data_IF_659373386813
#
_entry.id   IF_659373386813
#
_cell.length_a   1.000
_cell.length_b   1.000
_cell.length_c   1.000
_cell.angle_alpha   90.00
_cell.angle_beta   90.00
_cell.angle_gamma   90.00
#
_symmetry.space_group_name_H-M   'P 1'
#
loop_
_entity.id
_entity.type
_entity.pdbx_description
1 polymer ?
#
# COMPACT_ATOMS: atom_id res chain seq x y z
N UNK A 1 -26.99 -3.15 -22.58
CA UNK A 1 -26.10 -2.16 -21.36
C UNK A 1 -25.70 -0.69 -21.88
N UNK A 2 -27.06 0.24 -21.36
CA UNK A 2 -26.70 1.59 -21.82
C UNK A 2 -25.80 1.84 -20.71
N UNK A 3 -24.79 2.59 -21.70
CA UNK A 3 -23.93 3.92 -20.09
C UNK A 3 -25.08 4.87 -19.92
N UNK A 4 -25.49 4.68 -18.33
CA UNK A 4 -26.51 5.52 -17.82
C UNK A 4 -26.43 6.77 -18.55
N UNK A 5 -27.16 7.56 -19.01
CA UNK A 5 -27.03 9.11 -18.69
C UNK A 5 -26.28 9.87 -17.88
N UNK A 6 -27.00 9.56 -16.86
CA UNK A 6 -26.07 9.82 -15.04
C UNK A 6 -24.72 9.69 -14.90
N UNK A 7 -23.84 8.29 -15.68
CA UNK A 7 -22.53 8.85 -15.62
C UNK A 7 -21.87 9.97 -16.03
N UNK A 8 -22.15 10.25 -17.05
CA UNK A 8 -21.53 11.39 -18.27
C UNK A 8 -22.06 13.04 -17.43
N UNK A 9 -23.14 12.93 -16.92
CA UNK A 9 -23.06 14.27 -15.80
C UNK A 9 -22.67 13.77 -14.84
N UNK A 10 -22.28 12.86 -14.34
CA UNK A 10 -21.23 12.90 -12.89
C UNK A 10 -19.81 13.09 -13.47
N UNK A 11 -19.56 12.83 -13.77
CA UNK A 11 -18.18 13.50 -15.02
C UNK A 11 -17.96 14.66 -15.26
N UNK A 12 -19.22 15.59 -15.35
CA UNK A 12 -19.28 16.66 -16.02
C UNK A 12 -19.37 17.75 -14.33
N UNK A 13 -19.81 16.69 -13.46
CA UNK A 13 -20.43 18.08 -12.31
C UNK A 13 -19.70 18.36 -11.66
N UNK A 14 -19.78 19.65 -11.41
CA UNK A 14 -18.04 20.66 -10.95
C UNK A 14 -17.87 20.41 -9.38
N UNK A 15 -18.59 19.60 -8.49
CA UNK A 15 -18.14 19.36 -7.36
C UNK A 15 -17.50 17.80 -7.21
N UNK A 16 -17.63 17.10 -7.86
CA UNK A 16 -17.47 15.64 -8.32
C UNK A 16 -15.48 15.62 -8.87
N UNK A 17 -15.67 16.74 -10.26
CA UNK A 17 -14.41 17.57 -10.72
C UNK A 17 -13.45 18.29 -9.64
N UNK A 18 -14.00 19.36 -8.83
CA UNK A 18 -13.57 19.73 -8.13
C UNK A 18 -12.56 19.07 -6.67
N UNK A 19 -13.37 18.05 -6.56
CA UNK A 19 -13.09 16.57 -5.28
C UNK A 19 -11.87 15.40 -6.34
N UNK A 20 -12.04 15.30 -7.16
CA UNK A 20 -11.05 14.49 -7.91
C UNK A 20 -9.48 15.41 -8.18
N UNK A 21 -10.14 16.42 -8.29
CA UNK A 21 -8.66 17.63 -8.75
C UNK A 21 -8.31 18.06 -7.99
N UNK A 22 -8.57 17.93 -6.32
CA UNK A 22 -7.91 17.90 -5.19
C UNK A 22 -7.42 16.47 -4.51
N UNK A 23 -7.92 15.51 -4.90
CA UNK A 23 -7.17 14.44 -4.68
C UNK A 23 -5.72 13.90 -5.69
N UNK A 24 -5.80 14.30 -6.80
CA UNK A 24 -4.96 14.84 -8.00
C UNK A 24 -3.93 15.57 -7.35
N UNK A 25 -4.10 16.91 -6.87
CA UNK A 25 -2.88 17.67 -6.26
C UNK A 25 -2.41 17.32 -5.26
N UNK A 26 -3.01 16.54 -3.98
CA UNK A 26 -2.71 16.06 -3.16
C UNK A 26 -1.54 14.95 -3.18
N UNK A 27 -1.63 14.03 -4.72
CA UNK A 27 -0.97 12.89 -5.21
C UNK A 27 0.04 13.76 -5.51
N UNK A 28 -0.07 14.96 -6.19
CA UNK A 28 1.56 15.66 -7.14
C UNK A 28 2.15 16.28 -6.13
N UNK A 29 1.59 16.51 -5.11
CA UNK A 29 1.90 17.67 -4.13
C UNK A 29 3.03 16.87 -3.41
N UNK A 30 2.16 15.06 -3.12
CA UNK A 30 3.09 14.71 -2.08
C UNK A 30 4.24 14.19 -2.75
N UNK A 31 4.03 13.61 -4.25
CA UNK A 31 5.02 13.35 -5.33
C UNK A 31 6.05 14.16 -5.04
N UNK A 32 5.71 15.36 -5.30
CA UNK A 32 6.89 16.72 -5.23
C UNK A 32 7.82 16.46 -4.19
N UNK A 33 6.95 17.06 -3.33
CA UNK A 33 7.71 16.70 -1.65
C UNK A 33 8.07 15.90 -1.01
N UNK A 34 7.85 15.21 -0.82
CA UNK A 34 7.91 13.48 -0.29
C UNK A 34 8.66 12.66 -1.09
N UNK A 35 8.32 12.26 -2.33
CA UNK A 35 9.17 11.43 -3.31
C UNK A 35 10.35 12.16 -3.70
N UNK A 36 10.45 13.96 -3.61
CA UNK A 36 11.82 14.32 -4.09
C UNK A 36 12.76 14.19 -2.80
N UNK A 37 12.30 14.49 -1.82
CA UNK A 37 13.12 14.42 -0.64
C UNK A 37 13.58 13.03 -0.04
N UNK A 38 12.89 12.24 -0.78
CA UNK A 38 13.17 10.64 -0.54
C UNK A 38 13.95 10.09 -1.64
N UNK A 39 14.10 10.59 -2.85
CA UNK A 39 15.01 10.07 -3.50
C UNK A 39 16.50 11.01 -3.13
N UNK A 40 16.27 12.36 -2.73
CA UNK A 40 17.41 13.10 -2.33
C UNK A 40 18.58 12.10 -1.10
N UNK A 41 17.42 11.70 -0.04
CA UNK A 41 17.76 10.71 1.00
C UNK A 41 18.14 9.36 0.39
N UNK A 42 17.63 8.98 -0.48
CA UNK A 42 18.32 7.67 -1.50
C UNK A 42 19.82 7.97 -1.92
N UNK A 43 20.12 9.05 -2.82
CA UNK A 43 21.50 9.30 -2.82
C UNK A 43 21.89 9.40 -1.99
N UNK A 44 21.91 10.01 -1.27
CA UNK A 44 22.92 9.98 0.02
C UNK A 44 23.51 8.76 0.74
N UNK A 45 22.48 7.78 0.65
CA UNK A 45 22.73 6.23 1.02
C UNK A 45 23.11 5.64 -0.06
N UNK A 46 23.66 5.93 -1.02
CA UNK A 46 24.44 5.37 -2.00
C UNK A 46 25.91 5.65 -1.85
N UNK A 47 26.34 6.63 -0.94
CA UNK A 47 27.74 6.54 -0.57
C UNK A 47 28.14 5.18 -0.15
N UNK A 48 27.13 4.35 0.92
CA UNK A 48 27.65 3.05 1.12
C UNK A 48 27.14 1.76 0.51
N UNK A 49 27.72 0.86 -0.17
CA UNK A 49 27.48 -0.87 -0.20
C UNK A 49 26.56 -1.27 0.64
N UNK A 50 27.39 -1.27 1.87
CA UNK A 50 26.23 -1.62 3.25
C UNK A 50 25.20 -0.87 3.71
N UNK A 51 25.52 0.66 3.92
CA UNK A 51 23.92 1.25 3.95
C UNK A 51 22.80 1.31 2.77
N UNK A 52 23.28 0.80 1.61
CA UNK A 52 22.52 0.27 0.09
C UNK A 52 21.72 -1.22 0.61
N UNK A 53 22.16 -1.70 0.93
CA UNK A 53 22.09 -3.19 1.43
C UNK A 53 21.06 -3.90 2.36
N UNK A 54 21.16 -2.94 3.60
CA UNK A 54 20.47 -2.59 4.63
C UNK A 54 19.29 -1.78 4.46
N UNK A 55 19.33 -0.75 3.76
CA UNK A 55 18.07 0.50 3.23
C UNK A 55 17.02 -0.73 2.22
N UNK A 56 17.82 -1.03 1.45
CA UNK A 56 16.47 -2.27 0.52
C UNK A 56 16.33 -3.08 1.48
N UNK A 57 16.75 -3.95 2.39
CA UNK A 57 15.41 -4.59 3.10
C UNK A 57 14.84 -4.07 4.09
N UNK A 58 15.34 -3.14 4.44
CA UNK A 58 14.30 -2.69 5.96
C UNK A 58 13.26 -1.68 5.16
N UNK A 59 13.60 -1.09 3.88
CA UNK A 59 12.62 0.19 3.57
C UNK A 59 10.86 -1.45 2.30
N UNK A 60 11.80 -2.52 2.16
CA UNK A 60 11.41 -3.51 1.38
C UNK A 60 9.50 -2.89 2.02
N UNK A 61 9.76 -3.25 3.42
CA UNK A 61 8.40 -3.29 3.73
C UNK A 61 7.91 -2.37 4.65
N UNK A 62 9.27 -1.99 5.68
CA UNK A 62 9.55 -0.54 6.32
C UNK A 62 8.62 0.34 5.80
N UNK A 63 8.56 0.59 4.82
CA UNK A 63 7.67 2.05 3.40
C UNK A 63 6.30 1.81 4.06
N UNK A 64 5.69 0.71 4.27
CA UNK A 64 4.44 0.65 4.75
C UNK A 64 3.97 1.13 6.30
N UNK A 65 5.02 0.96 7.30
CA UNK A 65 4.93 1.32 8.69
C UNK A 65 4.11 2.46 9.02
N UNK A 66 4.54 3.06 8.44
CA UNK A 66 3.99 4.90 8.41
C UNK A 66 2.34 4.84 7.90
N UNK A 67 1.76 4.59 7.42
CA UNK A 67 0.66 4.10 6.38
C UNK A 67 -0.16 3.12 8.13
N UNK A 68 -0.09 2.50 8.59
CA UNK A 68 -0.74 1.96 9.44
C UNK A 68 -0.59 2.92 10.73
N UNK A 69 0.45 2.94 11.76
CA UNK A 69 0.55 4.34 12.39
C UNK A 69 -0.32 5.59 12.15
N UNK A 70 -0.42 6.06 11.16
CA UNK A 70 -1.15 7.66 10.38
C UNK A 70 -2.32 7.22 10.31
N UNK A 71 -2.82 5.89 9.64
CA UNK A 71 -4.29 5.92 9.25
C UNK A 71 -5.28 6.34 9.94
N UNK A 72 -5.55 6.14 11.48
CA UNK A 72 -6.96 6.68 12.16
C UNK A 72 -6.89 7.16 13.17
N UNK A 73 -5.74 8.29 12.96
CA UNK A 73 -4.94 9.26 14.11
C UNK A 73 -6.47 10.54 13.67
N UNK A 74 -6.76 11.05 14.96
CA UNK A 74 -7.87 11.87 15.18
C UNK A 74 -7.21 13.13 14.51
N UNK A 75 -6.22 13.49 14.30
CA UNK A 75 -5.18 15.04 13.57
C UNK A 75 -5.94 14.78 12.03
N UNK A 76 -6.99 14.22 11.68
CA UNK A 76 -7.60 14.18 10.30
C UNK A 76 -8.78 14.22 10.19
N UNK A 77 -9.29 14.28 11.63
CA UNK A 77 -10.41 14.72 11.54
C UNK A 77 -11.03 16.16 11.34
N UNK A 78 -11.52 16.58 10.41
CA UNK A 78 -10.85 18.21 10.28
C UNK A 78 -13.11 18.41 10.31
N UNK A 79 -13.32 19.68 11.21
CA UNK A 79 -14.57 19.34 11.55
C UNK A 79 -15.19 20.94 10.73
N UNK A 80 -15.56 20.71 9.21
CA UNK A 80 -15.50 22.19 8.02
C UNK A 80 -16.90 23.15 8.81
N UNK A 81 -17.38 22.55 10.01
CA UNK A 81 -18.28 24.13 10.30
C UNK A 81 -18.06 25.21 11.22
N UNK A 82 -17.01 25.53 11.50
CA UNK A 82 -16.85 26.75 11.73
C UNK A 82 -15.62 27.79 10.76
N UNK A 83 -15.33 27.14 10.01
CA UNK A 83 -13.77 27.70 9.06
C UNK A 83 -14.62 28.05 7.80
N UNK A 84 -14.19 28.89 6.90
CA UNK A 84 -14.39 29.24 5.38
C UNK A 84 -13.47 28.21 4.68
N UNK A 85 -14.42 28.33 3.51
CA UNK A 85 -14.45 26.89 3.02
C UNK A 85 -12.72 27.08 2.30
N UNK A 86 -11.73 27.85 1.79
CA UNK A 86 -10.76 27.93 1.48
C UNK A 86 -9.95 27.67 2.75
N UNK A 87 -9.98 27.58 3.74
CA UNK A 87 -9.26 27.49 5.03
C UNK A 87 -9.00 25.72 5.21
N UNK A 88 -10.37 25.34 5.17
CA UNK A 88 -11.42 23.99 4.84
C UNK A 88 -10.12 23.13 4.04
N UNK A 89 -10.04 23.58 2.87
CA UNK A 89 -10.13 23.25 1.89
C UNK A 89 -8.22 22.94 1.72
N UNK A 90 -7.52 23.94 2.22
CA UNK A 90 -6.19 24.22 2.87
C UNK A 90 -5.40 23.33 3.84
N UNK A 91 -6.37 23.15 4.82
CA UNK A 91 -6.27 22.14 5.71
C UNK A 91 -6.21 20.41 5.43
N UNK A 92 -6.96 20.34 4.33
CA UNK A 92 -7.48 18.70 3.78
C UNK A 92 -6.26 18.82 2.32
N UNK A 93 -5.77 19.91 1.88
CA UNK A 93 -4.64 19.69 1.08
C UNK A 93 -3.48 19.26 1.86
N UNK A 94 -3.22 19.63 2.91
CA UNK A 94 -1.91 19.90 4.13
C UNK A 94 -1.55 18.79 4.79
N UNK A 95 -3.08 18.42 5.45
CA UNK A 95 -3.57 17.17 6.06
C UNK A 95 -3.11 15.50 4.66
N UNK A 96 -3.72 15.75 3.69
CA UNK A 96 -3.50 14.84 2.79
C UNK A 96 -1.73 14.58 2.23
N UNK A 97 -1.24 15.47 2.44
CA UNK A 97 0.22 15.72 1.84
C UNK A 97 1.04 15.21 3.64
N UNK A 98 0.82 15.51 4.41
CA UNK A 98 1.34 15.06 5.70
C UNK A 98 1.00 13.64 6.31
N UNK A 99 -0.12 13.35 5.46
CA UNK A 99 -0.62 11.80 6.11
C UNK A 99 0.21 10.39 5.39
N UNK A 100 0.28 10.93 3.53
CA UNK A 100 0.84 10.12 2.51
C UNK A 100 2.29 10.39 2.71
N UNK A 101 2.67 11.65 2.89
CA UNK A 101 4.19 11.91 2.65
C UNK A 101 5.10 10.72 3.09
N UNK A 102 4.85 10.63 4.73
CA UNK A 102 6.05 9.22 5.18
C UNK A 102 6.19 8.27 4.39
N UNK A 103 4.84 7.63 4.12
CA UNK A 103 5.38 6.56 2.68
C UNK A 103 5.74 6.62 1.83
N UNK A 104 5.28 7.64 1.52
CA UNK A 104 5.80 8.19 -0.03
C UNK A 104 7.44 8.68 -0.27
N UNK A 105 7.84 8.94 1.06
CA UNK A 105 9.50 9.50 1.06
C UNK A 105 9.86 8.22 1.08
N UNK A 106 9.56 7.05 1.99
CA UNK A 106 10.11 5.63 1.99
C UNK A 106 10.29 4.80 1.15
N UNK A 107 9.16 5.18 0.19
CA UNK A 107 9.14 4.37 -1.10
C UNK A 107 10.11 5.05 -2.20
N UNK A 108 9.95 6.16 -2.18
CA UNK A 108 10.78 6.74 -3.35
C UNK A 108 12.35 6.39 -2.81
N UNK A 109 12.61 6.56 -1.51
CA UNK A 109 14.20 6.24 -1.13
C UNK A 109 14.11 4.58 -1.74
N UNK A 110 13.25 4.06 -1.41
CA UNK A 110 13.46 2.12 -1.98
C UNK A 110 13.88 2.30 -2.95
N UNK A 111 12.97 2.54 -3.59
CA UNK A 111 12.91 2.81 -5.31
C UNK A 111 14.16 3.64 -5.82
N UNK A 112 14.60 4.86 -5.22
CA UNK A 112 16.06 5.10 -5.56
C UNK A 112 17.14 4.23 -5.35
N UNK A 113 17.42 3.93 -4.22
CA UNK A 113 17.90 2.54 -3.80
C UNK A 113 18.52 1.08 -4.54
N UNK A 114 17.17 1.22 -5.34
CA UNK A 114 16.56 -0.57 -6.13
C UNK A 114 17.26 0.10 -7.15
N UNK A 115 17.16 1.45 -8.53
CA UNK A 115 17.40 1.72 -9.20
C UNK A 115 18.95 1.96 -9.45
N UNK A 116 19.72 2.97 -8.05
CA UNK A 116 20.85 2.75 -8.17
C UNK A 116 21.75 2.21 -8.50
N UNK A 117 21.40 0.86 -7.69
CA UNK A 117 22.51 -0.41 -8.07
C UNK A 117 22.16 -1.00 -9.31
N UNK A 118 20.81 -0.73 -10.84
CA UNK A 118 20.46 -0.92 -11.66
C UNK A 118 21.27 0.06 -12.71
N UNK A 119 21.55 1.54 -12.33
CA UNK A 119 22.10 2.20 -12.89
C UNK A 119 23.42 2.65 -13.40
N UNK A 120 24.31 1.88 -12.55
CA UNK A 120 25.46 1.17 -13.13
C UNK A 120 25.54 0.59 -13.85
N UNK A 121 24.62 0.04 -14.86
CA UNK A 121 24.41 -0.29 -15.94
C UNK A 121 23.71 0.37 -17.37
N UNK A 122 22.58 0.98 -17.54
CA UNK A 122 22.12 1.80 -18.52
C UNK A 122 21.28 2.48 -17.62
N UNK A 123 21.20 3.93 -19.24
CA UNK A 123 19.58 4.71 -19.61
C UNK A 123 19.20 5.33 -18.54
N UNK A 124 18.38 6.65 -18.97
CA UNK A 124 17.05 7.49 -18.51
C UNK A 124 16.16 7.20 -18.49
N UNK A 125 15.69 5.85 -19.13
CA UNK A 125 14.39 5.58 -18.81
C UNK A 125 13.74 4.77 -17.50
N UNK A 126 14.82 4.79 -16.91
CA UNK A 126 14.40 3.96 -15.15
C UNK A 126 14.01 5.06 -14.54
N UNK A 127 14.60 6.27 -14.68
CA UNK A 127 14.30 7.37 -13.69
C UNK A 127 12.67 7.81 -14.01
N UNK A 128 12.36 7.55 -14.99
CA UNK A 128 10.47 8.16 -15.30
C UNK A 128 9.53 7.31 -14.87
N UNK A 129 10.12 5.91 -14.67
CA UNK A 129 9.70 4.28 -14.11
C UNK A 129 9.62 4.62 -12.49
N UNK A 130 10.31 5.44 -11.59
CA UNK A 130 10.27 5.73 -10.41
C UNK A 130 9.57 6.89 -10.15
N UNK A 131 9.34 7.92 -10.47
CA UNK A 131 8.09 9.12 -10.49
C UNK A 131 6.71 8.42 -11.08
N UNK A 132 6.81 7.72 -11.73
CA UNK A 132 5.24 7.06 -12.07
C UNK A 132 4.75 6.32 -11.03
N UNK A 133 5.65 5.22 -10.72
CA UNK A 133 5.43 4.32 -8.98
C UNK A 133 4.99 5.32 -8.21
N UNK A 134 5.66 6.39 -7.81
CA UNK A 134 5.96 6.60 -6.28
C UNK A 134 4.38 7.79 -6.92
N UNK A 135 4.25 8.29 -8.09
CA UNK A 135 2.73 9.09 -8.01
C UNK A 135 1.54 7.87 -7.68
N UNK A 136 1.49 6.96 -8.56
CA UNK A 136 0.59 6.11 -8.54
C UNK A 136 0.36 5.29 -6.81
N UNK A 137 1.16 5.30 -6.06
CA UNK A 137 1.14 5.02 -4.71
C UNK A 137 1.08 6.57 -4.18
N UNK A 138 1.05 7.51 -4.37
CA UNK A 138 0.59 8.91 -3.61
C UNK A 138 -0.83 9.26 -4.29
N UNK A 139 -1.29 8.88 -5.48
CA UNK A 139 -2.67 8.62 -6.16
C UNK A 139 -3.73 7.52 -4.76
N UNK A 140 -3.02 6.64 -5.12
CA UNK A 140 -3.63 5.53 -4.19
C UNK A 140 -3.95 5.75 -2.86
N UNK A 141 -2.49 6.01 -1.91
CA UNK A 141 -2.66 6.84 -0.83
C UNK A 141 -3.51 7.55 -0.09
N UNK A 142 -3.96 9.25 -1.77
CA UNK A 142 -4.27 10.22 -1.46
C UNK A 142 -6.14 9.99 -1.36
N UNK A 143 -6.15 8.70 -2.40
CA UNK A 143 -7.84 8.36 -2.18
C UNK A 143 -8.09 7.60 -0.67
N UNK A 144 -7.34 6.58 -0.44
CA UNK A 144 -7.49 6.63 0.74
C UNK A 144 -8.14 7.06 1.86
N UNK A 145 -7.34 8.18 2.46
CA UNK A 145 -7.38 8.86 3.14
C UNK A 145 -9.00 10.15 3.18
N UNK A 146 -8.92 9.92 2.40
CA UNK A 146 -10.18 10.61 1.78
C UNK A 146 -11.71 10.61 2.87
N UNK A 147 -11.48 9.40 3.36
CA UNK A 147 -12.43 8.42 4.37
C UNK A 147 -12.44 9.69 5.53
N UNK A 148 -11.40 10.02 5.80
CA UNK A 148 -11.05 11.26 7.00
C UNK A 148 -11.13 12.71 6.80
N UNK A 149 -11.38 13.09 5.08
CA UNK A 149 -11.22 14.28 5.01
C UNK A 149 -12.97 14.71 4.46
N UNK A 150 -13.59 15.85 4.91
CA UNK A 150 -14.91 15.57 4.37
C UNK A 150 -15.26 16.77 2.94
N UNK A 151 -13.92 17.28 2.59
CA UNK A 151 -14.78 18.69 1.64
C UNK A 151 -13.84 17.43 0.31
N UNK A 152 -12.63 16.81 0.32
CA UNK A 152 -12.22 16.66 -0.94
C UNK A 152 -12.50 15.63 -2.16
N UNK A 153 -12.86 13.91 -1.25
CA UNK A 153 -13.58 13.42 -1.93
C UNK A 153 -14.98 12.68 -1.56
N UNK A 154 -16.24 12.97 -2.48
CA UNK A 154 -17.41 12.91 -1.56
C UNK A 154 -17.63 11.15 -1.59
N UNK A 155 -17.29 10.78 -0.62
CA UNK A 155 -17.71 9.27 -0.35
C UNK A 155 -18.68 8.93 0.20
N UNK A 156 -19.80 9.96 1.17
CA UNK A 156 -20.90 9.64 1.45
C UNK A 156 -22.02 10.13 0.19
N UNK A 157 -21.85 10.77 -0.98
CA UNK A 157 -22.22 11.20 -1.71
C UNK A 157 -22.51 10.07 -3.23
N UNK A 158 -21.21 9.19 -3.20
CA UNK A 158 -21.00 8.41 -3.99
C UNK A 158 -21.85 6.69 -3.37
N UNK A 159 -22.36 6.88 -1.89
CA UNK A 159 -22.76 5.75 -1.33
C UNK A 159 -24.21 6.07 -2.23
N UNK A 160 -24.76 7.42 -2.20
CA UNK A 160 -26.11 7.52 -2.56
C UNK A 160 -26.43 7.20 -3.87
N UNK A 161 -25.52 7.15 -5.01
CA UNK A 161 -25.43 7.40 -6.34
C UNK A 161 -25.03 6.01 -7.37
N UNK A 162 -25.54 5.00 -7.76
CA UNK A 162 -24.60 3.98 -8.61
C UNK A 162 -23.81 4.45 -9.41
N UNK A 163 -24.47 5.20 -10.20
CA UNK A 163 -23.88 5.96 -11.74
C UNK A 163 -22.83 6.62 -11.02
N UNK A 164 -22.34 7.23 -10.12
CA UNK A 164 -21.40 7.49 -9.11
C UNK A 164 -20.23 7.02 -8.93
N UNK A 165 -20.22 6.29 -8.67
CA UNK A 165 -19.52 5.02 -8.48
C UNK A 165 -18.58 4.55 -9.91
N UNK A 166 -19.68 3.88 -10.85
CA UNK A 166 -18.92 4.42 -12.03
C UNK A 166 -18.04 5.54 -12.98
N UNK A 167 -18.59 6.77 -12.49
CA UNK A 167 -18.08 7.88 -12.61
C UNK A 167 -16.63 8.08 -11.63
N UNK A 168 -16.44 7.81 -10.32
CA UNK A 168 -15.03 7.10 -10.07
C UNK A 168 -14.16 6.42 -10.46
N UNK A 169 -14.79 5.49 -10.76
CA UNK A 169 -13.49 4.07 -11.55
C UNK A 169 -13.26 4.67 -12.90
N UNK A 170 -13.72 5.71 -13.63
CA UNK A 170 -13.47 6.13 -14.75
C UNK A 170 -12.87 7.27 -14.54
N UNK A 171 -12.60 7.63 -13.91
CA UNK A 171 -11.62 9.35 -13.23
C UNK A 171 -10.67 8.50 -13.23
N UNK A 172 -10.67 7.29 -11.97
CA UNK A 172 -9.28 7.10 -11.58
C UNK A 172 -8.48 6.32 -13.02
N UNK A 173 -9.42 5.47 -13.81
CA UNK A 173 -9.07 4.50 -14.90
C UNK A 173 -8.34 5.74 -16.06
N UNK A 174 -8.92 6.93 -16.32
CA UNK A 174 -8.43 8.15 -17.02
C UNK A 174 -6.70 8.58 -16.64
N UNK A 175 -7.00 8.76 -15.05
CA UNK A 175 -5.55 9.31 -14.45
C UNK A 175 -4.77 8.26 -14.43
N UNK A 176 -4.96 6.88 -14.21
CA UNK A 176 -3.62 5.95 -14.61
C UNK A 176 -3.57 5.81 -15.89
N UNK A 177 -4.09 6.16 -17.07
CA UNK A 177 -3.86 5.84 -18.12
C UNK A 177 -2.75 7.26 -18.97
N UNK A 178 -3.55 8.07 -18.33
CA UNK A 178 -2.52 9.27 -18.62
C UNK A 178 -1.18 9.82 -17.93
N UNK A 179 -1.15 8.66 -16.85
CA UNK A 179 0.32 8.47 -16.48
C UNK A 179 0.84 7.10 -16.94
N UNK A 180 0.15 6.54 -17.54
CA UNK A 180 1.13 5.85 -18.07
C UNK A 180 1.30 6.06 -19.21
N UNK A 181 0.73 7.12 -20.08
CA UNK A 181 1.13 7.17 -20.73
C UNK A 181 2.13 8.64 -21.24
N UNK A 182 2.00 9.58 -19.80
CA UNK A 182 3.20 10.35 -19.66
C UNK A 182 4.33 9.84 -19.80
N UNK A 183 4.79 8.84 -19.41
CA UNK A 183 5.55 8.07 -18.94
C UNK A 183 6.21 6.39 -19.79
N UNK A 184 5.27 6.66 -20.76
CA UNK A 184 5.47 5.47 -22.09
C UNK A 184 5.61 4.12 -20.85
N UNK A 185 4.65 3.76 -20.50
CA UNK A 185 4.91 2.73 -19.39
C UNK A 185 4.85 1.53 -19.91
N UNK A 186 5.06 0.37 -20.14
CA UNK A 186 4.50 -1.49 -20.48
C UNK A 186 4.93 -2.78 -19.23
N UNK A 187 4.16 -3.00 -19.27
CA UNK A 187 4.16 -4.40 -18.19
C UNK A 187 5.35 -4.84 -18.05
N UNK A 188 6.42 -4.90 -20.07
CA UNK A 188 7.24 -5.56 -20.03
C UNK A 188 8.57 -4.97 -19.89
N UNK A 189 8.73 -3.47 -19.62
CA UNK A 189 9.76 -2.78 -18.81
C UNK A 189 9.50 -3.18 -17.53
N UNK A 190 8.59 -2.90 -16.57
CA UNK A 190 8.60 -3.45 -15.18
C UNK A 190 8.78 -4.59 -14.98
N UNK A 191 8.94 -5.86 -15.44
CA UNK A 191 8.51 -6.82 -15.48
C UNK A 191 10.28 -6.96 -15.40
N UNK A 192 11.17 -6.82 -16.12
CA UNK A 192 12.55 -7.11 -16.11
C UNK A 192 13.18 -6.31 -15.15
N UNK A 193 13.01 -4.91 -14.52
CA UNK A 193 13.22 -4.48 -13.30
C UNK A 193 12.88 -5.16 -11.77
N UNK A 194 11.66 -5.30 -11.78
CA UNK A 194 11.17 -6.12 -10.87
C UNK A 194 11.91 -7.34 -10.74
N UNK A 195 12.38 -7.92 -11.68
CA UNK A 195 13.00 -9.66 -11.72
C UNK A 195 14.62 -8.92 -11.43
N UNK A 196 14.92 -8.42 -11.57
CA UNK A 196 16.09 -7.88 -11.44
C UNK A 196 16.68 -7.67 -9.63
N UNK A 197 15.32 -7.04 -9.41
CA UNK A 197 15.46 -6.45 -7.46
C UNK A 197 15.11 -7.87 -7.44
N UNK A 198 14.53 -8.56 -7.32
CA UNK A 198 14.58 -9.91 -6.97
C UNK A 198 15.15 -10.82 -6.73
N UNK A 199 16.01 -10.83 -7.90
CA UNK A 199 17.37 -11.49 -8.14
C UNK A 199 18.21 -11.20 -6.65
N UNK A 200 18.48 -9.91 -6.74
CA UNK A 200 19.06 -9.25 -5.61
C UNK A 200 18.94 -9.57 -4.19
N UNK A 201 18.03 -8.86 -3.80
CA UNK A 201 17.34 -9.14 -2.63
C UNK A 201 17.98 -10.60 -2.32
N UNK A 202 17.60 -12.01 -2.70
CA UNK A 202 17.71 -13.18 -2.83
C UNK A 202 19.55 -13.92 -2.59
N UNK A 203 20.33 -12.49 -3.29
CA UNK A 203 21.36 -13.22 -3.21
C UNK A 203 21.66 -12.15 -2.01
N UNK A 204 21.47 -10.94 -1.97
CA UNK A 204 21.95 -10.64 -0.58
C UNK A 204 21.60 -11.04 0.74
N UNK A 205 20.91 -11.88 0.83
CA UNK A 205 20.05 -12.28 2.20
C UNK A 205 21.05 -13.43 3.21
N UNK A 206 22.08 -12.40 3.75
CA UNK A 206 22.85 -12.63 4.66
C UNK A 206 22.46 -12.38 6.02
N UNK A 207 23.11 -13.17 7.40
CA UNK A 207 22.90 -12.75 8.55
C UNK A 207 23.66 -11.04 8.57
N UNK A 208 24.51 -10.76 8.34
CA UNK A 208 25.22 -9.83 8.59
C UNK A 208 24.17 -8.55 8.66
N UNK A 209 23.52 -8.80 7.27
CA UNK A 209 21.90 -7.85 6.89
C UNK A 209 21.61 -7.96 7.72
N UNK A 210 20.84 -8.46 8.74
CA UNK A 210 20.08 -8.16 9.72
C UNK A 210 20.50 -7.54 10.75
N UNK A 211 21.92 -7.31 11.52
CA UNK A 211 22.73 -7.12 12.34
C UNK A 211 21.93 -5.55 12.05
N UNK A 212 22.40 -4.71 10.83
CA UNK A 212 22.04 -3.50 10.39
C UNK A 212 20.64 -2.82 10.37
N UNK A 213 19.84 -3.76 10.32
CA UNK A 213 18.75 -3.42 10.05
C UNK A 213 18.17 -3.33 11.75
N UNK A 214 18.42 -4.12 12.08
CA UNK A 214 18.03 -4.50 13.83
C UNK A 214 18.99 -3.06 14.32
N UNK A 215 20.00 -2.28 14.14
CA UNK A 215 20.64 -1.41 14.93
C UNK A 215 19.64 -0.24 14.38
N UNK A 216 19.41 0.29 12.62
CA UNK A 216 18.44 1.15 12.70
C UNK A 216 16.94 1.43 13.05
N UNK A 217 16.48 0.23 13.56
CA UNK A 217 15.39 -0.37 14.46
C UNK A 217 15.45 0.42 15.78
N UNK A 218 16.60 -0.12 16.36
CA UNK A 218 17.13 0.16 18.26
C UNK A 218 17.11 1.66 18.18
N UNK A 219 18.22 2.37 17.00
CA UNK A 219 18.09 3.62 16.69
C UNK A 219 16.89 4.55 16.61
N UNK A 220 16.21 4.14 15.85
CA UNK A 220 14.85 4.76 15.64
C UNK A 220 14.13 4.75 17.22
N UNK A 221 14.09 3.31 17.64
CA UNK A 221 13.27 3.82 19.18
C UNK A 221 13.78 4.46 20.18
N UNK A 222 15.46 4.27 20.16
CA UNK A 222 15.99 5.58 21.00
C UNK A 222 15.57 6.76 20.82
N UNK A 223 15.45 6.98 19.26
CA UNK A 223 15.16 8.49 18.97
C UNK A 223 13.82 8.75 19.43
N UNK A 224 12.36 7.77 18.66
CA UNK A 224 11.52 8.13 19.34
C UNK A 224 10.89 8.19 20.78
N UNK A 225 11.83 8.07 21.66
CA UNK A 225 11.93 7.64 23.32
C UNK A 225 12.42 8.79 23.26
N UNK A 226 13.37 10.31 22.86
CA UNK A 226 14.00 11.01 23.05
C UNK A 226 13.26 12.11 22.70
N UNK A 227 12.71 11.95 22.04
CA UNK A 227 11.36 13.12 21.00
C UNK A 227 9.99 12.74 21.57
N UNK A 228 9.75 11.74 22.37
CA UNK A 228 8.40 11.02 22.92
C UNK A 228 7.42 12.34 23.08
N UNK A 229 7.61 13.05 23.57
CA UNK A 229 6.93 14.41 24.35
C UNK A 229 6.38 15.11 23.44
N UNK A 230 7.37 15.56 22.28
CA UNK A 230 7.25 16.51 21.45
C UNK A 230 6.03 15.78 20.50
N UNK A 231 6.59 14.49 20.15
CA UNK A 231 5.86 13.27 18.98
C UNK A 231 4.46 13.71 19.56
N UNK A 232 4.29 13.26 20.73
CA UNK A 232 2.89 12.93 21.33
C UNK A 232 2.10 13.79 21.77
N UNK A 233 2.77 15.40 21.89
CA UNK A 233 1.99 16.69 21.63
C UNK A 233 1.30 17.38 20.51
N UNK A 234 2.45 16.91 19.32
CA UNK A 234 2.46 17.02 18.14
C UNK A 234 0.94 16.25 17.29
N UNK A 235 1.63 14.80 17.23
CA UNK A 235 0.99 13.78 16.33
C UNK A 235 -0.08 12.63 17.32
N UNK A 236 0.04 13.02 18.77
CA UNK A 236 -1.05 12.20 19.63
C UNK A 236 0.12 10.79 19.55
N UNK A 237 1.18 9.90 19.11
CA UNK A 237 1.73 8.93 18.97
C UNK A 237 2.60 8.72 20.55
N UNK A 238 2.20 8.46 20.94
CA UNK A 238 2.62 7.91 22.33
C UNK A 238 4.43 7.46 22.40
N UNK A 239 4.99 7.55 23.04
CA UNK A 239 6.38 7.30 23.52
C UNK A 239 6.16 5.26 23.75
N UNK A 240 7.18 4.97 22.74
CA UNK A 240 7.60 3.41 22.63
C UNK A 240 7.68 2.72 24.07
N UNK A 241 7.99 2.95 25.35
CA UNK A 241 8.05 2.36 26.71
C UNK A 241 6.29 2.30 26.77
N UNK A 242 5.19 3.22 26.34
CA UNK A 242 4.20 2.95 26.68
C UNK A 242 3.02 2.46 25.62
N UNK A 243 3.85 2.32 24.39
CA UNK A 243 3.69 1.71 23.18
C UNK A 243 3.94 0.16 23.57
N UNK A 244 4.89 -0.27 24.56
CA UNK A 244 5.49 -1.67 24.28
C UNK A 244 4.51 -2.20 25.39
N UNK A 245 4.18 -1.78 26.34
CA UNK A 245 3.26 -1.72 27.59
C UNK A 245 1.87 -2.76 26.89
N UNK A 246 1.50 -1.38 26.20
CA UNK A 246 0.55 -1.53 25.25
C UNK A 246 -0.15 -2.96 24.81
N UNK A 247 1.18 -3.27 23.69
CA UNK A 247 1.25 -4.34 23.16
C UNK A 247 1.03 -5.71 24.00
N UNK A 248 2.25 -5.83 25.21
CA UNK A 248 1.61 -6.55 25.79
C UNK A 248 0.79 -6.52 26.74
N UNK A 249 -0.23 -5.71 26.41
CA UNK A 249 -1.29 -5.63 27.50
C UNK A 249 -2.45 -6.45 26.66
N UNK A 250 -2.35 -5.68 24.82
CA UNK A 250 -2.76 -6.16 23.92
C UNK A 250 -2.78 -7.87 24.08
N UNK A 251 -1.37 -8.40 24.09
CA UNK A 251 -1.31 -10.13 23.72
C UNK A 251 -1.63 -10.64 25.22
N UNK A 252 -1.41 -10.53 26.07
CA UNK A 252 -1.90 -11.09 27.49
C UNK A 252 -3.42 -10.57 28.12
N UNK A 253 -3.77 -9.37 28.29
CA UNK A 253 -5.30 -9.09 28.41
C UNK A 253 -6.40 -9.41 27.40
N UNK A 254 -5.83 -9.17 26.22
CA UNK A 254 -6.81 -9.13 24.85
C UNK A 254 -7.19 -7.44 24.49
N UNK A 255 -7.34 -7.30 23.38
CA UNK A 255 -7.83 -6.05 22.56
C UNK A 255 -9.31 -5.65 23.46
N UNK A 256 -10.16 -6.23 23.55
CA UNK A 256 -11.62 -5.95 23.97
C UNK A 256 -11.62 -6.50 26.09
N UNK A 257 -10.73 -6.81 26.69
CA UNK A 257 -10.61 -6.75 28.41
C UNK A 257 -10.40 -4.81 28.41
N UNK A 258 -9.71 -4.34 27.46
CA UNK A 258 -9.58 -2.72 27.42
C UNK A 258 -11.21 -2.16 27.29
N UNK A 259 -12.20 -2.85 26.28
CA UNK A 259 -12.94 -2.07 26.03
C UNK A 259 -14.46 -2.92 26.43
N UNK A 260 -14.71 -3.55 26.56
CA UNK A 260 -15.71 -4.69 26.81
C UNK A 260 -16.00 -6.14 27.64
N UNK A 261 -14.69 -6.58 28.17
CA UNK A 261 -14.86 -7.94 29.08
C UNK A 261 -15.27 -8.84 28.25
N UNK A 262 -14.76 -9.35 26.73
CA UNK A 262 -14.77 -11.04 26.28
C UNK A 262 -13.57 -10.76 25.10
N UNK A 263 -13.35 -11.74 24.82
CA UNK A 263 -11.87 -12.90 24.44
C UNK A 263 -10.96 -12.02 24.12
N UNK A 264 -9.37 -12.49 23.85
CA UNK A 264 -8.07 -12.20 23.38
C UNK A 264 -7.94 -11.42 22.15
N UNK A 265 -6.95 -10.50 21.97
CA UNK A 265 -6.63 -10.01 20.68
C UNK A 265 -6.44 -10.92 19.98
N UNK A 266 -5.91 -12.06 20.05
CA UNK A 266 -5.86 -13.39 19.20
C UNK A 266 -7.17 -13.86 18.02
N UNK A 267 -8.26 -13.68 18.30
CA UNK A 267 -9.39 -13.74 17.32
C UNK A 267 -9.72 -12.45 16.56
N UNK A 268 -8.80 -11.37 17.18
CA UNK A 268 -9.06 -10.43 15.71
C UNK A 268 -8.28 -10.65 14.78
N UNK A 269 -6.51 -11.14 15.63
CA UNK A 269 -5.72 -11.68 14.62
C UNK A 269 -6.39 -12.83 13.18
N UNK A 270 -6.75 -13.18 13.85
CA UNK A 270 -7.53 -14.77 12.74
C UNK A 270 -8.65 -14.15 11.95
N UNK A 271 -9.46 -13.25 12.56
CA UNK A 271 -10.34 -12.66 11.51
C UNK A 271 -9.48 -11.87 10.80
N UNK A 272 -8.48 -11.27 10.92
CA UNK A 272 -7.81 -10.45 9.44
C UNK A 272 -7.16 -11.39 9.03
N UNK A 273 -6.33 -12.01 9.64
CA UNK A 273 -5.91 -13.16 8.63
C UNK A 273 -6.64 -13.73 7.39
N UNK A 274 -8.26 -14.49 8.31
CA UNK A 274 -9.21 -14.53 7.06
C UNK A 274 -9.32 -13.55 5.96
N UNK A 275 -9.55 -13.08 6.46
CA UNK A 275 -9.70 -11.39 5.14
C UNK A 275 -8.72 -11.26 4.39
N UNK A 276 -7.28 -11.03 5.14
CA UNK A 276 -6.44 -11.41 3.61
C UNK A 276 -5.84 -12.75 3.00
N UNK A 277 -6.07 -13.67 3.65
CA UNK A 277 -5.93 -15.21 3.08
C UNK A 277 -7.08 -15.05 2.31
N UNK A 278 -7.95 -15.06 2.52
CA UNK A 278 -9.33 -15.11 1.42
C UNK A 278 -9.14 -14.22 0.10
N UNK A 279 -8.93 -12.91 0.41
CA UNK A 279 -8.81 -11.79 -0.40
C UNK A 279 -7.28 -12.10 -1.37
N UNK A 280 -6.78 -12.75 -0.55
CA UNK A 280 -5.61 -13.30 -1.94
C UNK A 280 -5.88 -14.50 -2.74
N UNK A 281 -6.46 -15.44 -2.21
CA UNK A 281 -7.10 -16.25 -2.82
C UNK A 281 -8.01 -15.86 -3.85
N UNK A 282 -8.97 -15.17 -3.59
CA UNK A 282 -9.72 -14.91 -4.71
C UNK A 282 -8.90 -14.05 -5.65
N UNK A 283 -7.96 -13.07 -5.35
CA UNK A 283 -7.17 -12.67 -6.26
C UNK A 283 -6.48 -13.00 -7.34
N UNK A 284 -6.30 -14.65 -6.37
CA UNK A 284 -5.04 -15.73 -7.43
C UNK A 284 -5.82 -16.28 -8.02
N UNK A 285 -6.52 -16.98 -8.31
CA UNK A 285 -8.04 -17.29 -8.60
C UNK A 285 -8.35 -16.30 -9.98
N UNK A 286 -8.64 -15.26 -9.85
CA UNK A 286 -8.83 -14.32 -10.33
C UNK A 286 -7.46 -14.39 -11.71
N UNK A 287 -6.12 -13.91 -11.38
CA UNK A 287 -5.31 -13.22 -12.00
C UNK A 287 -4.59 -14.63 -12.59
N UNK A 288 -4.32 -15.91 -12.45
CA UNK A 288 -3.84 -16.99 -12.93
C UNK A 288 -4.55 -17.19 -13.91
N UNK A 289 -5.78 -16.82 -14.51
CA UNK A 289 -6.55 -17.75 -15.75
C UNK A 289 -6.25 -15.94 -16.68
N UNK A 290 -6.58 -14.92 -16.25
CA UNK A 290 -5.95 -13.62 -16.74
C UNK A 290 -4.40 -13.50 -17.45
N UNK A 291 -3.58 -13.84 -16.71
CA UNK A 291 -2.08 -13.59 -17.05
C UNK A 291 -1.97 -14.86 -17.80
N UNK A 292 -2.53 -16.18 -18.09
CA UNK A 292 -2.96 -17.42 -18.88
C UNK A 292 -3.14 -16.85 -19.92
N UNK A 293 -4.15 -16.05 -20.43
CA UNK A 293 -4.78 -15.68 -21.50
C UNK A 293 -4.20 -14.84 -22.27
N UNK A 294 -3.43 -13.79 -21.26
CA UNK A 294 -2.41 -12.87 -21.73
C UNK A 294 -1.23 -13.13 -22.54
N UNK A 295 -0.89 -14.27 -22.31
CA UNK A 295 0.28 -15.09 -22.68
C UNK A 295 -0.21 -16.02 -24.20
N UNK A 296 -1.87 -16.18 -24.23
CA UNK A 296 -2.20 -16.48 -25.66
C UNK A 296 -2.51 -15.49 -26.75
N UNK A 297 -3.38 -14.51 -25.85
CA UNK A 297 -3.66 -13.39 -26.90
C UNK A 297 -2.28 -12.36 -28.00
N UNK A 298 -1.14 -12.64 -27.98
CA UNK A 298 0.02 -11.92 -28.55
C UNK A 298 -0.11 -10.86 -28.80
N UNK A 299 -1.06 -10.01 -28.12
CA UNK A 299 -0.84 -8.21 -28.17
C UNK A 299 -0.81 -7.72 -26.33
N UNK A 300 0.51 -8.03 -26.25
CA UNK A 300 1.55 -7.39 -25.11
C UNK A 300 0.79 -5.88 -24.65
N UNK A 301 0.48 -5.36 -25.42
CA UNK A 301 0.44 -3.60 -25.59
C UNK A 301 -0.74 -3.70 -24.80
N UNK A 302 -2.26 -3.80 -25.41
CA UNK A 302 -3.44 -4.24 -24.93
C UNK A 302 -3.62 -4.60 -24.04
N UNK A 303 -3.38 -5.54 -23.52
CA UNK A 303 -3.50 -6.66 -22.64
C UNK A 303 -2.88 -5.27 -21.29
N UNK A 304 -1.59 -4.90 -21.57
CA UNK A 304 -0.83 -4.93 -20.34
C UNK A 304 -1.81 -3.03 -20.10
N UNK A 305 -1.65 -2.36 -20.90
CA UNK A 305 -2.93 -1.26 -20.68
C UNK A 305 -4.15 -1.63 -19.78
N UNK A 306 -5.22 -2.51 -20.33
CA UNK A 306 -5.75 -2.44 -19.53
C UNK A 306 -5.71 -3.57 -18.04
N UNK A 307 -4.71 -4.31 -17.90
CA UNK A 307 -4.23 -4.73 -16.51
C UNK A 307 -3.81 -3.60 -15.80
N UNK A 308 -3.21 -2.54 -16.37
CA UNK A 308 -2.83 -1.42 -15.41
C UNK A 308 -4.37 -0.50 -14.97
N UNK A 309 -4.87 -0.57 -15.43
CA UNK A 309 -6.23 0.22 -15.29
C UNK A 309 -6.96 -0.31 -13.87
N UNK A 310 -6.61 -1.99 -13.47
CA UNK A 310 -7.04 -2.23 -12.28
C UNK A 310 -6.19 -1.93 -11.22
N UNK A 311 -4.80 -1.21 -11.36
CA UNK A 311 -3.93 -0.77 -10.06
C UNK A 311 -4.68 -0.15 -9.22
N UNK A 312 -5.52 0.56 -9.15
CA UNK A 312 -6.15 1.77 -8.24
C UNK A 312 -7.41 2.01 -8.41
N UNK A 313 -8.16 1.49 -9.83
CA UNK A 313 -9.96 1.92 -10.06
C UNK A 313 -10.54 1.25 -9.06
N UNK A 314 -10.45 -0.60 -8.72
CA UNK A 314 -11.30 -0.68 -8.25
C UNK A 314 -11.45 -0.48 -6.84
N UNK A 315 -10.62 0.76 -6.15
CA UNK A 315 -11.39 1.40 -4.79
C UNK A 315 -12.43 2.34 -4.95
N UNK A 316 -12.69 3.20 -6.14
CA UNK A 316 -13.88 3.18 -6.81
C UNK A 316 -15.39 2.96 -6.42
N UNK A 317 -14.79 1.50 -6.18
CA UNK A 317 -16.27 0.46 -6.14
C UNK A 317 -16.68 -0.09 -4.88
N UNK A 318 -15.75 0.52 -3.61
CA UNK A 318 -15.96 -0.30 -2.22
C UNK A 318 -17.39 0.39 -1.78
N UNK A 319 -18.13 1.73 -1.99
CA UNK A 319 -19.52 1.58 -1.34
C UNK A 319 -19.87 0.92 -2.05
N UNK A 320 -19.95 0.54 -3.59
CA UNK A 320 -21.29 -0.65 -4.69
C UNK A 320 -20.78 -1.96 -4.22
N UNK A 321 -19.60 -2.49 -3.45
CA UNK A 321 -19.15 -3.42 -2.48
C UNK A 321 -20.48 -3.76 -1.78
N UNK A 322 -20.14 -2.75 -0.91
CA UNK A 322 -20.64 -2.83 0.66
C UNK A 322 -22.65 -2.69 0.20
N UNK A 323 -22.59 -1.95 -0.60
CA UNK A 323 -23.75 -1.87 -1.37
C UNK A 323 -24.54 -3.70 -1.95
N UNK A 324 -23.86 -4.14 -2.62
CA UNK A 324 -23.68 -5.55 -3.01
C UNK A 324 -23.95 -6.44 -1.85
N UNK A 325 -23.10 -7.04 -0.97
CA UNK A 325 -22.63 -7.88 -0.47
C UNK A 325 -22.59 -7.65 1.21
N UNK A 326 -23.45 -6.47 1.56
CA UNK A 326 -23.59 -6.09 2.88
C UNK A 326 -22.51 -5.72 4.03
N UNK A 327 -22.49 -5.33 5.27
CA UNK A 327 -21.83 -5.38 6.28
C UNK A 327 -21.51 -6.99 6.64
N UNK A 328 -19.80 -7.43 6.39
CA UNK A 328 -19.82 -8.82 6.55
C UNK A 328 -18.27 -9.20 6.12
N UNK A 329 -17.63 -10.02 6.38
CA UNK A 329 -16.62 -11.07 5.99
C UNK A 329 -16.27 -10.44 4.26
N UNK A 330 -17.39 -10.96 3.53
CA UNK A 330 -17.08 -11.00 2.03
C UNK A 330 -16.91 -9.57 1.61
N UNK A 331 -17.36 -8.33 2.31
CA UNK A 331 -17.16 -6.98 1.89
C UNK A 331 -15.67 -6.82 2.04
N UNK A 332 -15.23 -7.36 3.05
CA UNK A 332 -13.70 -6.98 3.38
C UNK A 332 -12.38 -7.72 2.37
N UNK A 333 -13.48 -9.16 2.52
CA UNK A 333 -12.09 -10.22 1.24
C UNK A 333 -12.00 -9.37 0.14
N UNK A 334 -13.54 -9.09 -0.83
CA UNK A 334 -13.24 -7.93 -2.09
C UNK A 334 -12.40 -6.86 -1.95
N UNK A 335 -12.79 -6.12 -0.72
CA UNK A 335 -11.54 -4.91 -0.83
C UNK A 335 -10.28 -5.21 -0.55
N UNK A 336 -9.86 -6.51 0.03
CA UNK A 336 -8.69 -7.09 0.14
C UNK A 336 -8.76 -7.09 -1.57
N UNK A 337 -8.86 -8.49 -1.91
CA UNK A 337 -9.23 -8.68 -3.70
C UNK A 337 -8.83 -7.23 -4.77
N UNK A 338 -9.71 -6.49 -4.19
CA UNK A 338 -9.48 -5.32 -5.35
C UNK A 338 -7.80 -4.73 -5.56
N UNK A 339 -7.40 -4.22 -4.09
CA UNK A 339 -5.90 -4.08 -4.08
C UNK A 339 -5.00 -5.11 -3.93
N UNK A 340 -5.07 -6.30 -4.01
CA UNK A 340 -4.19 -7.64 -4.31
C UNK A 340 -4.45 -7.77 -5.23
N UNK A 341 -5.64 -8.01 -5.93
CA UNK A 341 -5.24 -8.53 -7.96
C UNK A 341 -4.20 -7.77 -8.22
N UNK A 342 -4.02 -6.37 -9.12
CA UNK A 342 -2.75 -5.68 -9.72
C UNK A 342 -1.26 -6.33 -9.29
N UNK A 343 -0.81 -6.02 -8.45
CA UNK A 343 0.07 -6.66 -7.71
C UNK A 343 0.74 -7.67 -7.72
N UNK A 344 -0.39 -8.19 -7.53
CA UNK A 344 -0.15 -10.12 -7.61
C UNK A 344 0.06 -10.64 -9.31
N UNK A 345 -1.42 -9.75 -10.44
CA UNK A 345 -1.23 -9.85 -11.56
C UNK A 345 0.16 -9.75 -11.86
N UNK A 346 0.96 -8.77 -11.82
CA UNK A 346 2.13 -7.60 -12.32
C UNK A 346 3.28 -8.93 -12.13
N UNK A 347 3.32 -9.23 -10.84
CA UNK A 347 4.45 -10.31 -10.05
C UNK A 347 4.28 -11.50 -11.06
N UNK A 348 3.12 -12.03 -10.86
CA UNK A 348 2.84 -13.53 -11.65
C UNK A 348 3.64 -13.34 -13.33
N UNK A 349 3.42 -11.90 -14.30
CA UNK A 349 3.65 -11.80 -15.39
C UNK A 349 5.25 -11.21 -15.34
N UNK A 350 6.12 -10.78 -14.14
CA UNK A 350 7.09 -10.51 -14.06
C UNK A 350 8.09 -11.95 -13.71
N UNK A 351 7.71 -12.67 -13.03
CA UNK A 351 7.75 -14.14 -13.06
C UNK A 351 8.13 -14.83 -13.99
N UNK A 352 7.32 -15.04 -14.66
CA UNK A 352 6.87 -15.61 -16.26
C UNK A 352 7.91 -16.99 -16.56
N UNK A 353 9.32 -16.93 -16.24
CA UNK A 353 10.06 -17.63 -16.54
C UNK A 353 10.21 -18.69 -15.38
N UNK A 354 9.76 -18.33 -14.20
CA UNK A 354 9.94 -19.66 -13.18
C UNK A 354 8.53 -20.36 -13.02
N UNK A 355 8.86 -21.32 -12.56
CA UNK A 355 7.73 -22.34 -12.14
C UNK A 355 6.31 -22.10 -11.31
N UNK A 356 5.70 -22.05 -11.75
CA UNK A 356 4.35 -22.18 -11.37
C UNK A 356 4.22 -21.73 -9.43
N UNK A 357 4.35 -22.82 -8.84
CA UNK A 357 4.89 -22.61 -7.31
C UNK A 357 5.23 -21.53 -6.60
N UNK A 358 6.80 -21.56 -6.91
CA UNK A 358 7.50 -20.59 -6.26
C UNK A 358 7.30 -19.16 -6.95
N UNK A 359 6.95 -19.12 -8.29
CA UNK A 359 6.24 -17.74 -8.91
C UNK A 359 5.00 -17.37 -7.89
N UNK A 360 4.00 -18.33 -7.87
CA UNK A 360 3.12 -17.61 -7.08
C UNK A 360 3.38 -17.14 -5.41
N UNK A 361 4.51 -17.96 -4.71
CA UNK A 361 4.90 -17.38 -3.85
C UNK A 361 5.15 -16.06 -3.62
N UNK A 362 6.07 -15.67 -4.69
CA UNK A 362 6.40 -14.49 -4.88
C UNK A 362 5.59 -13.24 -5.22
N UNK A 363 4.57 -13.73 -5.98
CA UNK A 363 3.59 -12.73 -6.66
C UNK A 363 2.56 -12.53 -5.02
N UNK A 364 2.06 -13.48 -4.31
CA UNK A 364 1.75 -13.37 -3.36
C UNK A 364 2.51 -12.46 -2.44
N UNK A 365 4.11 -12.76 -2.08
CA UNK A 365 4.97 -11.49 -0.91
C UNK A 365 4.70 -10.32 -1.91
N UNK A 366 4.45 -9.58 -3.06
CA UNK A 366 4.48 -8.56 -3.78
C UNK A 366 3.29 -8.11 -3.40
N UNK A 367 2.02 -8.93 -3.77
CA UNK A 367 0.38 -8.28 -3.30
C UNK A 367 0.34 -8.40 -1.86
N UNK A 368 1.28 -8.52 -0.96
CA UNK A 368 0.99 -8.87 0.59
C UNK A 368 0.61 -7.23 1.10
N UNK A 369 1.46 -6.03 0.84
CA UNK A 369 1.07 -4.80 1.27
C UNK A 369 -0.20 -4.30 1.40
N UNK A 370 -0.30 -4.22 -0.03
CA UNK A 370 -1.94 -4.10 -1.04
C UNK A 370 -3.06 -4.73 -0.72
N UNK A 371 -2.80 -6.15 0.22
CA UNK A 371 -3.74 -6.78 0.60
C UNK A 371 -4.10 -6.23 2.01
N UNK A 372 -2.73 -5.70 3.06
CA UNK A 372 -3.29 -5.59 4.53
C UNK A 372 -3.79 -3.64 4.17
N UNK A 373 -3.40 -3.21 3.04
CA UNK A 373 -4.27 -1.80 3.14
C UNK A 373 -5.48 -2.35 3.11
N UNK A 374 -5.84 -3.11 2.00
CA UNK A 374 -7.25 -3.43 1.74
C UNK A 374 -8.00 -3.92 2.76
N UNK A 375 -7.44 -4.61 3.05
CA UNK A 375 -8.15 -5.36 5.05
C UNK A 375 -8.25 -4.26 5.75
N UNK A 376 -7.69 -2.96 5.77
CA UNK A 376 -7.84 -1.63 6.81
C UNK A 376 -8.92 -0.80 6.25
N UNK A 377 -8.64 -0.70 5.34
CA UNK A 377 -9.46 0.29 3.79
C UNK A 377 -11.48 -0.30 3.98
N UNK A 378 -11.08 -2.02 3.92
CA UNK A 378 -12.81 -2.89 4.17
C UNK A 378 -13.00 -2.07 4.97
N UNK A 379 -12.51 -2.23 6.45
CA UNK A 379 -13.17 -2.12 8.06
C UNK A 379 -13.39 -0.39 8.08
N UNK A 380 -13.05 0.35 6.87
CA UNK A 380 -13.10 1.71 7.74
C UNK A 380 -14.72 1.93 6.98
N UNK A 381 -15.06 0.88 6.66
CA UNK A 381 -16.33 0.90 5.71
C UNK A 381 -17.50 0.19 6.43
N UNK A 382 -17.15 -0.36 7.24
CA UNK A 382 -17.88 -1.58 7.80
C UNK A 382 -17.18 -2.20 9.19
N UNK A 383 -16.60 -1.36 9.88
CA UNK A 383 -16.44 -1.31 11.22
C UNK A 383 -17.24 -2.25 12.08
N UNK A 384 -16.54 -3.90 12.09
CA UNK A 384 -17.05 -4.79 12.93
C UNK A 384 -15.72 -5.75 13.55
N UNK A 385 -14.70 -6.23 13.21
CA UNK A 385 -13.76 -6.89 13.88
C UNK A 385 -12.44 -6.89 13.23
N UNK A 386 -11.64 -7.61 13.61
CA UNK A 386 -9.69 -7.39 13.04
C UNK A 386 -9.13 -6.41 13.67
N UNK A 387 -8.26 -6.82 13.36
CA UNK A 387 -7.13 -5.70 13.36
C UNK A 387 -7.57 -3.89 12.81
N UNK A 388 -7.84 -3.83 11.21
CA UNK A 388 -8.22 -3.02 11.16
C UNK A 388 -9.32 -2.33 11.37
N UNK A 389 -10.11 -2.84 12.60
CA UNK A 389 -10.95 -2.07 13.63
C UNK A 389 -10.55 -1.58 14.29
N UNK A 390 -9.45 -2.14 14.99
CA UNK A 390 -8.86 -1.54 16.20
C UNK A 390 -8.05 -0.34 16.01
N UNK A 391 -7.41 -0.41 14.61
CA UNK A 391 -6.85 0.73 14.18
C UNK A 391 -7.44 1.94 14.09
N UNK A 392 -9.06 1.90 13.84
CA UNK A 392 -9.98 3.03 14.09
C UNK A 392 -10.19 3.62 15.38
N UNK A 393 -10.91 2.22 16.11
CA UNK A 393 -11.50 2.63 17.44
C UNK A 393 -11.09 2.84 18.12
N UNK A 394 -9.12 2.37 18.27
CA UNK A 394 -8.49 3.06 19.72
C UNK A 394 -8.50 4.50 19.42
N UNK A 395 -8.05 5.04 18.44
CA UNK A 395 -7.30 6.44 18.55
C UNK A 395 -8.85 6.99 18.31
N UNK A 396 -10.26 6.39 18.08
CA UNK A 396 -11.44 7.56 17.79
C UNK A 396 -11.66 7.92 19.54
N UNK A 397 -11.13 6.51 20.78
CA UNK A 397 -11.54 6.54 22.19
C UNK A 397 -10.35 7.36 22.73
N UNK A 398 -9.68 7.65 22.03
CA UNK A 398 -8.28 8.01 22.86
C UNK A 398 -7.24 7.29 23.08
N UNK A 399 -7.26 6.00 22.76
CA UNK A 399 -6.10 4.85 23.38
C UNK A 399 -5.29 5.19 22.33
N UNK A 400 -4.83 6.06 22.58
CA UNK A 400 -3.46 5.81 21.34
C UNK A 400 -2.04 5.56 21.32
N UNK A 401 -1.78 4.74 22.79
CA UNK A 401 -0.65 3.81 22.76
C UNK A 401 -1.54 2.20 22.14
N UNK A 402 -2.84 2.01 22.33
CA UNK A 402 -3.74 0.69 22.05
C UNK A 402 -3.22 0.72 20.59
N UNK A 403 -3.82 1.94 20.11
CA UNK A 403 -3.53 2.18 18.15
C UNK A 403 -2.50 2.05 17.90
N UNK A 404 -1.17 2.54 18.43
CA UNK A 404 0.02 2.30 17.86
C UNK A 404 0.44 1.02 18.06
N UNK A 405 0.45 0.60 19.13
CA UNK A 405 0.59 -1.00 19.23
C UNK A 405 -0.32 -1.37 18.23
N UNK A 406 -1.11 -1.50 17.80
CA UNK A 406 -2.29 -2.50 17.02
C UNK A 406 -1.26 -2.63 15.48
N UNK A 407 -1.13 -0.82 15.05
CA UNK A 407 -0.31 -1.05 14.08
C UNK A 407 0.86 -1.88 14.01
N UNK A 408 1.95 -1.59 15.20
CA UNK A 408 3.04 -2.25 15.45
C UNK A 408 2.52 -4.05 14.81
N UNK A 409 1.40 -4.02 15.47
CA UNK A 409 0.85 -5.68 16.07
C UNK A 409 0.57 -6.20 13.91
N UNK A 410 -0.33 -5.36 13.71
CA UNK A 410 -0.76 -5.35 12.33
C UNK A 410 0.84 -5.56 11.19
N UNK A 411 1.62 -4.24 11.35
CA UNK A 411 2.57 -4.40 10.28
C UNK A 411 3.43 -5.38 10.95
N UNK A 412 3.76 -6.34 11.88
CA UNK A 412 4.52 -6.65 12.16
C UNK A 412 4.38 -8.76 12.10
N UNK A 413 3.04 -8.43 11.90
CA UNK A 413 2.19 -9.60 11.32
C UNK A 413 2.24 -9.74 9.72
N UNK A 414 1.88 -8.84 9.14
CA UNK A 414 2.73 -8.57 7.14
C UNK A 414 3.94 -9.05 7.09
N UNK A 415 5.29 -8.50 7.98
CA UNK A 415 6.74 -8.63 7.77
C UNK A 415 6.71 -10.27 8.25
N UNK A 416 6.01 -10.54 9.43
CA UNK A 416 6.56 -12.03 9.49
C UNK A 416 5.84 -13.24 8.25
N UNK A 417 4.74 -13.13 7.81
CA UNK A 417 4.11 -13.49 6.93
C UNK A 417 4.98 -13.41 5.24
N UNK A 418 5.47 -12.34 5.26
CA UNK A 418 6.16 -12.25 4.03
C UNK A 418 7.78 -12.93 4.15
N UNK A 419 7.95 -12.98 5.47
CA UNK A 419 9.62 -13.40 5.60
C UNK A 419 9.01 -15.15 5.55
N UNK A 420 8.15 -15.25 5.94
CA UNK A 420 7.94 -16.92 5.95
C UNK A 420 7.29 -17.26 4.01
N UNK A 421 7.16 -16.60 3.84
CA UNK A 421 6.88 -16.77 1.83
C UNK A 421 7.99 -17.01 1.59
N UNK A 422 8.96 -15.87 1.78
CA UNK A 422 10.64 -15.57 1.38
C UNK A 422 11.29 -17.03 1.68
N UNK A 423 11.05 -17.30 2.53
CA UNK A 423 11.40 -18.87 3.01
C UNK A 423 11.31 -19.83 2.47
N UNK A 424 10.11 -20.01 2.19
CA UNK A 424 9.51 -21.07 1.33
C UNK A 424 9.83 -20.79 -0.42
N UNK A 425 9.98 -20.20 -0.69
CA UNK A 425 10.43 -19.42 -1.91
C UNK A 425 11.61 -19.91 -2.37
N UNK A 426 12.39 -19.86 -1.27
CA UNK A 426 14.19 -20.39 -1.00
C UNK A 426 14.24 -21.59 -1.10
N UNK A 427 13.33 -22.28 -0.34
CA UNK A 427 12.92 -23.87 -0.36
C UNK A 427 12.67 -24.20 -1.18
N UNK A 428 11.85 -23.73 -2.34
CA UNK A 428 11.29 -24.48 -3.69
C UNK A 428 12.76 -24.34 -4.70
N UNK A 429 13.82 -24.15 -4.40
CA UNK A 429 15.04 -24.43 -5.20
C UNK A 429 15.24 -23.16 -6.51
N UNK A 430 14.79 -22.03 -6.13
CA UNK A 430 14.88 -20.88 -6.58
C UNK A 430 15.97 -20.49 -6.98
N UNK A 431 17.58 -21.21 -6.38
CA UNK A 431 19.16 -21.15 -7.11
C UNK A 431 18.85 -21.96 -8.35
N UNK A 432 18.16 -23.49 -8.84
CA UNK A 432 18.39 -23.89 -9.65
C UNK A 432 17.47 -23.51 -11.03
N UNK A 433 16.55 -22.79 -10.66
CA UNK A 433 15.62 -21.99 -11.53
C UNK A 433 16.68 -20.72 -12.15
N UNK A 434 17.59 -20.21 -10.87
CA UNK A 434 18.40 -19.04 -11.54
C UNK A 434 19.67 -19.79 -12.44
N UNK A 435 19.76 -20.63 -12.06
CA UNK A 435 21.47 -20.95 -13.01
C UNK A 435 20.72 -21.35 -14.36
N UNK A 436 19.45 -22.17 -14.32
CA UNK A 436 18.84 -22.51 -15.69
C UNK A 436 18.52 -21.31 -16.47
N UNK A 437 18.50 -20.24 -15.76
CA UNK A 437 17.73 -18.74 -16.76
C UNK A 437 19.31 -17.98 -17.04
N UNK A 438 20.07 -17.78 -16.37
CA UNK A 438 21.56 -17.39 -17.02
C UNK A 438 22.34 -17.73 -17.80
N UNK A 439 22.39 -19.49 -18.14
CA UNK A 439 22.30 -19.77 -19.18
C UNK A 439 22.25 -19.42 -20.41
N UNK A 440 20.04 -19.51 -20.37
CA UNK A 440 19.33 -19.34 -21.83
C UNK A 440 19.42 -17.43 -21.70
N UNK A 441 19.84 -16.45 -21.04
CA UNK A 441 20.27 -15.36 -21.90
C UNK A 441 21.96 -15.31 -22.41
N UNK A 442 22.56 -16.42 -22.09
CA UNK A 442 24.20 -15.91 -22.53
C UNK A 442 23.86 -16.92 -24.01
N UNK A 443 22.90 -17.22 -24.67
CA UNK A 443 22.66 -18.17 -26.28
C UNK A 443 21.50 -17.14 -26.71
#
# INVERSE_FOLDING_TARGET
MVMDIGVFTILTDPLFLRGFGTVLLIAALTTVLAGGLGVAIGRLLQFSDSLVRCGIRLLRLGMWLPFFVLWGLPIWRINPGKDPYLVVWLITVTAGVFAAGPTILLASCYGCLTDGVQLKRQKPHIRLHLVREVFLLALLLSILWQLFFPIAWPWEWLVQHLSANYAAVIAIMIAVLLCNLAFSWTLDSTAESRRLELLRTFQFNDLKSLGGGLLIVVAGSILWQVFGQTVKENFSIEPPAEVTKAIVRLLVAGTRAILESKPTIWSDIQVSLVEVSGGIALATLLAVPIIELMFRINSPKFSSALLSLTCIAPVGLATQILAWVGIGLWQKILMVTCLAFFPLAQALWSYRRFPLAPRLVLAIDEALPNAFLGMVFGEAWATTAGLGFFLLVFPAKGHMAEATATALITFGLMAGISSALRLIAKSLHFEDARATAEVTNVT
#
